data_IF_070276322222
#
_entry.id   IF_070276322222
#
_cell.length_a   1.000
_cell.length_b   1.000
_cell.length_c   1.000
_cell.angle_alpha   90.00
_cell.angle_beta   90.00
_cell.angle_gamma   90.00
#
_symmetry.space_group_name_H-M   'P 1'
#
loop_
_entity.id
_entity.type
_entity.pdbx_description
1 polymer ?
#
# COMPACT_ATOMS: atom_id res chain seq x y z
N UNK A 1 20.20 -10.35 -3.91
CA UNK A 1 20.07 -9.57 -3.14
C UNK A 1 20.64 -8.09 -3.87
N UNK A 2 19.15 -7.85 -4.65
CA UNK A 2 19.34 -6.97 -5.58
C UNK A 2 17.80 -6.42 -5.75
N UNK A 3 17.78 -5.28 -4.91
CA UNK A 3 16.78 -4.53 -5.09
C UNK A 3 16.75 -3.07 -6.05
N UNK A 4 17.10 -2.54 -6.29
CA UNK A 4 17.06 -1.06 -6.80
C UNK A 4 15.66 -0.87 -7.11
N UNK A 5 15.15 0.41 -6.11
CA UNK A 5 13.87 0.81 -6.39
C UNK A 5 13.61 1.02 -8.03
N UNK A 6 12.18 0.44 -8.40
CA UNK A 6 11.94 0.66 -9.95
C UNK A 6 11.66 1.96 -10.50
N UNK A 7 11.90 2.40 -11.17
CA UNK A 7 11.83 4.47 -11.76
C UNK A 7 10.15 4.67 -11.88
N UNK A 8 10.05 5.47 -11.86
CA UNK A 8 8.54 5.93 -12.53
C UNK A 8 7.35 5.61 -11.98
N UNK A 9 7.54 5.34 -10.24
CA UNK A 9 6.14 5.50 -9.53
C UNK A 9 6.40 6.47 -8.25
N UNK A 10 4.96 6.80 -8.16
CA UNK A 10 4.70 7.99 -6.78
C UNK A 10 5.50 7.21 -5.80
N UNK A 11 5.38 8.11 -5.26
CA UNK A 11 5.82 7.93 -3.74
C UNK A 11 7.03 7.48 -3.57
N UNK A 12 7.56 7.06 -4.45
CA UNK A 12 9.41 6.69 -4.04
C UNK A 12 10.25 7.93 -4.06
N UNK A 13 11.09 7.25 -3.15
CA UNK A 13 12.62 7.97 -2.52
C UNK A 13 13.24 7.98 -1.36
N UNK A 14 14.36 8.36 -1.16
CA UNK A 14 14.75 8.53 0.36
C UNK A 14 13.84 9.15 1.12
N UNK A 15 13.00 9.44 1.11
CA UNK A 15 12.06 10.13 2.55
C UNK A 15 10.70 9.58 1.88
N UNK A 16 10.41 8.76 1.10
CA UNK A 16 8.97 7.89 1.12
C UNK A 16 8.44 7.63 2.89
N UNK A 17 7.28 7.41 3.48
CA UNK A 17 7.30 6.20 4.41
C UNK A 17 6.69 5.08 3.61
N UNK A 18 7.49 4.48 4.48
CA UNK A 18 7.34 3.08 3.97
C UNK A 18 6.58 1.92 5.01
N UNK A 19 5.04 1.08 5.03
CA UNK A 19 4.05 0.41 5.76
C UNK A 19 4.34 -0.86 5.18
N UNK A 20 4.13 -1.68 6.20
CA UNK A 20 3.56 -2.91 5.96
C UNK A 20 2.40 -3.63 5.65
N UNK A 21 2.28 -4.07 4.66
CA UNK A 21 0.31 -4.74 5.20
C UNK A 21 0.70 -6.01 4.54
N UNK A 22 -0.17 -7.08 5.42
CA UNK A 22 -0.99 -7.87 5.23
C UNK A 22 -1.80 -8.56 4.29
N UNK A 23 -1.96 -9.14 2.80
CA UNK A 23 -2.80 -8.98 2.68
C UNK A 23 -3.17 -10.45 2.02
N UNK A 24 -4.51 -11.15 2.20
CA UNK A 24 -4.56 -12.79 1.99
C UNK A 24 -4.74 -12.80 0.42
N UNK A 25 -4.74 -12.11 -0.71
CA UNK A 25 -4.91 -12.31 -2.14
C UNK A 25 -4.28 -11.07 -2.79
N UNK A 26 -3.26 -11.29 -3.21
CA UNK A 26 -2.72 -9.94 -3.98
C UNK A 26 -3.11 -10.03 -5.37
N UNK A 27 -4.14 -10.94 -5.42
CA UNK A 27 -4.51 -10.80 -7.15
C UNK A 27 -3.39 -10.80 -8.03
N UNK A 28 -3.28 -9.61 -9.03
CA UNK A 28 -2.56 -9.47 -10.01
C UNK A 28 -1.96 -8.23 -9.71
N UNK A 29 -1.39 -7.78 -8.12
CA UNK A 29 -0.52 -6.61 -7.43
C UNK A 29 0.79 -6.51 -8.62
N UNK A 30 1.45 -5.90 -8.83
CA UNK A 30 2.55 -5.91 -9.07
C UNK A 30 3.91 -4.77 -8.68
N UNK A 31 4.86 -4.89 -8.52
CA UNK A 31 5.97 -4.15 -8.25
C UNK A 31 5.77 -2.68 -8.95
N UNK A 32 5.20 -1.30 -8.05
CA UNK A 32 4.83 -0.06 -8.87
C UNK A 32 3.35 -0.19 -8.91
N UNK A 33 2.60 -0.87 -8.79
CA UNK A 33 0.65 -1.00 -8.75
C UNK A 33 0.64 0.28 -7.50
N UNK A 34 -0.17 1.22 -8.11
CA UNK A 34 -0.90 2.22 -7.67
C UNK A 34 -1.06 1.82 -6.13
N UNK A 35 -0.66 2.73 -4.94
CA UNK A 35 -1.18 3.13 -3.55
C UNK A 35 -2.17 4.32 -3.54
N UNK A 36 -3.25 3.60 -3.05
CA UNK A 36 -4.45 5.04 -3.05
C UNK A 36 -5.26 5.28 -1.81
N UNK A 37 -5.59 6.49 -1.90
CA UNK A 37 -6.23 6.81 -0.68
C UNK A 37 -7.42 8.00 -1.25
N UNK A 38 -8.18 7.46 -0.85
CA UNK A 38 -9.21 8.63 -1.04
C UNK A 38 -9.02 8.91 -2.36
N UNK A 39 -9.27 7.74 -3.38
CA UNK A 39 -8.95 7.46 -4.64
C UNK A 39 -7.89 8.49 -5.83
N UNK A 40 -6.93 8.75 -5.01
CA UNK A 40 -5.70 9.58 -5.21
C UNK A 40 -4.66 8.84 -5.17
N UNK A 41 -3.73 8.47 -6.44
CA UNK A 41 -2.39 8.04 -6.11
C UNK A 41 -1.70 8.52 -5.13
N UNK A 42 -1.51 8.34 -3.83
CA UNK A 42 -0.35 8.87 -2.68
C UNK A 42 0.60 7.82 -2.59
N UNK A 43 0.50 6.92 -3.15
CA UNK A 43 2.14 5.83 -3.28
C UNK A 43 2.47 4.76 -4.08
N UNK A 44 3.33 4.13 -3.89
CA UNK A 44 3.67 2.45 -4.80
C UNK A 44 3.31 1.27 -4.19
N UNK A 45 3.00 0.23 -5.03
CA UNK A 45 3.61 -1.53 -3.98
C UNK A 45 4.83 -1.22 -4.54
N UNK A 46 5.90 -1.72 -3.40
CA UNK A 46 7.36 -2.29 -3.26
C UNK A 46 7.30 -3.53 -3.18
N UNK A 47 8.30 -4.07 -2.30
CA UNK A 47 8.47 -5.56 -2.19
C UNK A 47 7.17 -6.53 -1.59
N UNK A 48 6.92 -7.28 -2.41
CA UNK A 48 6.06 -8.40 -2.22
C UNK A 48 6.78 -9.45 -1.41
N UNK A 49 6.43 -10.25 -0.21
CA UNK A 49 7.32 -11.20 0.11
C UNK A 49 5.68 -12.50 0.22
N UNK A 50 5.33 -13.57 -0.39
CA UNK A 50 4.10 -14.73 -0.07
C UNK A 50 4.53 -15.22 0.93
N UNK A 51 4.48 -15.47 2.05
CA UNK A 51 4.47 -16.56 3.02
C UNK A 51 2.99 -17.34 2.55
N UNK A 52 2.74 -18.31 3.65
CA UNK A 52 1.88 -19.74 3.36
C UNK A 52 0.32 -19.31 3.17
N UNK A 53 0.08 -18.29 3.80
CA UNK A 53 -1.26 -18.00 4.11
C UNK A 53 -1.49 -16.68 4.32
N UNK A 54 -0.82 -15.42 3.80
CA UNK A 54 -1.02 -14.13 3.18
C UNK A 54 0.41 -13.66 2.85
N UNK A 55 0.78 -12.66 2.11
CA UNK A 55 1.74 -11.44 1.51
C UNK A 55 1.86 -10.70 2.51
N UNK A 56 3.31 -10.36 2.68
CA UNK A 56 3.79 -9.29 3.71
C UNK A 56 4.50 -8.35 1.91
N UNK A 57 3.19 -7.03 2.15
CA UNK A 57 3.68 -6.13 1.29
C UNK A 57 3.86 -4.79 1.57
N UNK A 58 5.12 -4.52 1.49
CA UNK A 58 5.41 -3.40 1.24
C UNK A 58 4.81 -2.49 0.36
N UNK A 59 4.65 -0.78 1.08
CA UNK A 59 3.78 0.22 0.49
C UNK A 59 5.09 1.29 0.46
N UNK A 60 5.32 2.27 -0.53
CA UNK A 60 5.71 3.20 -0.04
C UNK A 60 4.50 4.25 -0.75
N UNK A 61 4.77 5.55 0.32
CA UNK A 61 3.74 6.46 0.22
C UNK A 61 5.00 7.24 -0.35
N UNK A 62 4.26 8.99 0.19
CA UNK A 62 4.90 10.02 -0.53
C UNK A 62 4.86 10.91 1.00
N UNK A 63 6.27 11.79 1.29
CA UNK A 63 6.25 12.19 2.41
C UNK A 63 5.43 13.16 3.37
N UNK A 64 4.60 13.53 2.51
CA UNK A 64 3.84 14.56 3.05
C UNK A 64 2.30 14.06 3.31
N UNK A 65 2.18 12.60 2.73
CA UNK A 65 0.83 12.10 3.30
C UNK A 65 0.68 11.40 4.64
N UNK A 66 -0.64 11.39 5.17
CA UNK A 66 -0.61 11.49 6.52
C UNK A 66 -1.55 10.38 6.32
N UNK A 67 -1.11 8.88 6.75
CA UNK A 67 -1.89 8.27 6.76
C UNK A 67 -2.66 7.99 8.04
N UNK A 68 -4.11 7.54 8.16
CA UNK A 68 -4.57 7.90 9.11
C UNK A 68 -4.64 6.32 10.35
N UNK A 69 -4.00 6.48 10.95
CA UNK A 69 -4.04 5.51 12.48
C UNK A 69 -4.69 4.06 12.59
N UNK A 70 -5.86 4.15 11.54
CA UNK A 70 -6.87 3.46 11.83
C UNK A 70 -7.24 3.15 10.64
N UNK A 71 -6.29 2.95 9.43
CA UNK A 71 -6.50 2.99 7.85
C UNK A 71 -6.57 0.96 7.92
N UNK A 72 -6.95 1.14 7.15
CA UNK A 72 -7.09 -0.32 6.90
C UNK A 72 -6.77 -0.97 5.12
N UNK A 73 -6.10 -1.76 4.99
CA UNK A 73 -5.51 -2.17 3.58
C UNK A 73 -6.95 -2.80 2.56
N UNK A 74 -7.32 -2.73 1.81
CA UNK A 74 -7.79 -3.51 0.38
C UNK A 74 -7.27 -3.47 -0.52
N UNK A 75 -7.58 -4.78 -1.61
CA UNK A 75 -7.05 -4.81 -2.97
C UNK A 75 -8.15 -4.11 -4.28
N UNK A 76 -8.07 -3.66 -5.12
CA UNK A 76 -8.74 -2.96 -5.56
C UNK A 76 -8.49 -3.23 -7.46
N UNK A 77 -9.67 -3.11 -7.91
CA UNK A 77 -9.00 -2.99 -9.86
C UNK A 77 -9.31 -1.43 -10.18
N UNK A 78 -8.10 -1.78 -10.94
CA UNK A 78 -7.72 -0.17 -11.42
C UNK A 78 -8.09 -0.45 -13.33
N UNK A 79 -7.84 -1.11 -13.75
CA UNK A 79 -8.17 -1.14 -15.44
C UNK A 79 -9.22 -2.23 -15.52
N UNK A 80 -9.68 -2.36 -16.25
CA UNK A 80 -10.68 -3.17 -16.97
C UNK A 80 -9.59 -4.72 -17.36
N UNK A 81 -8.84 -4.56 -17.70
CA UNK A 81 -7.92 -5.65 -18.32
C UNK A 81 -7.12 -6.45 -17.17
N UNK A 82 -7.53 -6.16 -15.80
CA UNK A 82 -6.75 -6.82 -14.57
C UNK A 82 -6.03 -6.36 -13.82
N UNK A 83 -5.10 -5.02 -14.21
CA UNK A 83 -4.39 -4.82 -13.11
C UNK A 83 -4.89 -4.03 -11.57
N UNK A 84 -3.82 -4.76 -10.73
CA UNK A 84 -4.62 -3.87 -9.45
C UNK A 84 -4.04 -2.95 -8.44
N UNK A 85 -4.18 -2.37 -7.70
CA UNK A 85 -3.79 -1.32 -6.88
C UNK A 85 -4.04 -1.98 -5.04
N UNK A 86 -3.69 -1.17 -4.44
CA UNK A 86 -3.85 -1.30 -2.73
C UNK A 86 -4.59 0.11 -2.19
N UNK A 87 -5.76 0.17 -1.64
CA UNK A 87 -5.93 1.03 -0.90
C UNK A 87 -5.89 1.32 0.34
N UNK A 88 -5.18 2.42 1.00
CA UNK A 88 -5.22 2.96 2.27
C UNK A 88 -6.24 3.88 3.09
N UNK A 89 -7.65 3.06 3.58
CA UNK A 89 -8.87 4.17 4.01
C UNK A 89 -9.18 4.24 4.93
N UNK A 90 -9.50 4.57 6.20
CA UNK A 90 -10.01 4.31 7.33
C UNK A 90 -11.22 3.24 6.72
N UNK A 91 -11.91 2.24 7.28
CA UNK A 91 -12.76 1.43 7.46
C UNK A 91 -14.60 2.45 7.23
N UNK A 92 -15.10 1.57 6.13
CA UNK A 92 -15.99 2.21 5.52
C UNK A 92 -17.35 2.75 6.74
N UNK A 93 -17.74 4.04 6.53
CA UNK A 93 -18.22 4.55 7.17
C UNK A 93 -17.80 5.15 8.86
N UNK A 94 -16.47 5.22 8.74
CA UNK A 94 -15.24 5.09 9.92
C UNK A 94 -14.77 6.66 9.63
N UNK A 95 -14.29 7.85 10.25
CA UNK A 95 -13.37 8.80 10.12
C UNK A 95 -12.15 8.58 10.40
N UNK A 96 -11.00 9.56 9.86
CA UNK A 96 -9.97 9.25 9.90
C UNK A 96 -9.62 9.51 11.45
N UNK A 97 -8.49 8.52 11.83
CA UNK A 97 -8.39 8.65 13.60
C UNK A 97 -6.56 8.68 14.14
N UNK A 98 -6.02 9.26 14.71
CA UNK A 98 -4.25 9.60 14.73
C UNK A 98 -4.13 9.25 13.23
N UNK A 99 -2.30 8.76 13.51
CA UNK A 99 -1.64 8.57 12.19
C UNK A 99 -0.58 7.51 12.57
N UNK A 100 -0.60 6.61 11.21
CA UNK A 100 0.36 5.59 11.69
C UNK A 100 1.88 6.59 11.07
N UNK A 101 2.76 5.45 11.92
CA UNK A 101 3.78 6.00 12.01
C UNK A 101 4.86 5.14 10.73
N UNK A 102 5.31 5.95 10.05
CA UNK A 102 6.63 5.12 9.05
C UNK A 102 6.95 3.91 9.71
N UNK A 103 6.55 2.92 8.60
CA UNK A 103 7.42 1.73 9.40
C UNK A 103 6.18 0.73 10.14
N UNK A 104 4.90 1.22 10.25
CA UNK A 104 4.10 0.30 11.33
C UNK A 104 3.96 -1.02 10.46
N UNK A 105 3.87 -2.10 11.18
CA UNK A 105 3.41 -3.59 10.29
C UNK A 105 2.57 -3.93 11.08
N UNK A 106 1.31 -4.80 10.06
CA UNK A 106 0.34 -5.48 10.32
C UNK A 106 -1.08 -4.69 9.94
N UNK A 107 -0.93 -3.88 8.85
CA UNK A 107 -2.01 -3.71 8.52
C UNK A 107 -2.59 -4.72 7.77
N UNK A 108 -4.02 -5.12 8.49
CA UNK A 108 -4.75 -6.03 7.92
C UNK A 108 -5.51 -5.71 6.59
N UNK A 109 -5.64 -6.36 5.86
CA UNK A 109 -6.66 -6.13 4.46
C UNK A 109 -7.57 -6.52 5.21
N UNK A 110 -8.87 -5.80 4.41
CA UNK A 110 -11.00 -6.39 5.40
C UNK A 110 -11.06 -7.05 4.31
#
# INVERSE_FOLDING_TARGET
>A
MNSLPLPGAVGRGPHASVYHIEIANIGTLESNSPVMMADVIVGSVGKMRVKRDHADVEVSVKPDVEVPGNAVAAVGQTSLLGSMHVELNPPLGQPPRGRLQPGATGIEDR
#
